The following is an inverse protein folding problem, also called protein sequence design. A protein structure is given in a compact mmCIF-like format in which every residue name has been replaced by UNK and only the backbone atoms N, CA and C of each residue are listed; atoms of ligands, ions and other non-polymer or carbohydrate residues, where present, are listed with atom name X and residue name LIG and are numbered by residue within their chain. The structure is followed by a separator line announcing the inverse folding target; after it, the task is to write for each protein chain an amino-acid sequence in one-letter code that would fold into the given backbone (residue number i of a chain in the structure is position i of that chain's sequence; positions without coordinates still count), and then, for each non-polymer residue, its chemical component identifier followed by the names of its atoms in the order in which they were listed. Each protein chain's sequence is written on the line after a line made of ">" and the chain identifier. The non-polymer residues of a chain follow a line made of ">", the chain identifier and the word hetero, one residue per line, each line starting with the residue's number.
data_IF_507954200775
#
_entry.id   IF_507954200775
#
_cell.length_a   1.000
_cell.length_b   1.000
_cell.length_c   1.000
_cell.angle_alpha   90.00
_cell.angle_beta   90.00
_cell.angle_gamma   90.00
#
_symmetry.space_group_name_H-M   'P 1'
#
loop_
_entity.id
_entity.type
_entity.pdbx_description
1 polymer ?
#
# COMPACT_ATOMS: atom_id res chain seq x y z
N UNK A 1 20.50 64.84 -9.40
CA UNK A 1 20.72 63.88 -8.99
C UNK A 1 20.00 64.13 -7.75
N UNK A 2 19.48 65.54 -6.70
CA UNK A 2 18.06 65.41 -6.17
C UNK A 2 16.81 65.34 -6.38
N UNK A 3 16.19 65.73 -7.83
CA UNK A 3 14.89 65.29 -8.25
C UNK A 3 14.83 63.75 -8.96
N UNK A 4 15.91 62.94 -9.18
CA UNK A 4 16.11 61.37 -9.43
C UNK A 4 15.79 60.95 -7.82
N UNK A 5 16.37 61.59 -7.16
CA UNK A 5 16.35 60.96 -5.89
C UNK A 5 14.81 60.91 -5.23
N UNK A 6 14.21 62.40 -5.29
CA UNK A 6 12.77 62.91 -4.61
C UNK A 6 12.34 61.39 -5.59
N UNK A 7 12.01 61.68 -6.99
CA UNK A 7 11.25 60.49 -7.65
C UNK A 7 11.36 58.94 -7.31
N UNK A 8 12.50 58.59 -6.85
CA UNK A 8 12.34 57.07 -6.66
C UNK A 8 11.77 57.13 -4.79
N UNK A 9 12.02 57.51 -4.19
CA UNK A 9 11.56 58.02 -2.99
C UNK A 9 9.83 58.12 -2.95
N UNK A 10 9.44 58.73 -3.46
CA UNK A 10 8.13 58.95 -4.05
C UNK A 10 7.45 57.35 -4.76
N UNK A 11 7.97 57.08 -5.67
CA UNK A 11 7.76 55.46 -6.33
C UNK A 11 7.71 54.33 -5.03
N UNK A 12 9.05 54.60 -4.42
CA UNK A 12 8.56 53.43 -3.38
C UNK A 12 7.84 53.93 -2.33
N UNK A 13 7.49 54.99 -1.90
CA UNK A 13 6.03 55.10 -0.79
C UNK A 13 4.79 54.29 -1.81
N UNK A 14 4.59 54.88 -2.85
CA UNK A 14 3.63 54.51 -3.72
C UNK A 14 3.74 52.57 -3.67
N UNK A 15 4.70 52.04 -3.75
CA UNK A 15 4.82 50.79 -3.65
C UNK A 15 4.84 50.01 -2.10
N UNK A 16 5.05 50.77 -1.41
CA UNK A 16 4.58 50.12 -0.34
C UNK A 16 3.39 50.39 0.33
N UNK A 17 2.46 51.39 -0.41
CA UNK A 17 1.06 51.98 0.13
C UNK A 17 0.19 50.88 -0.60
N UNK A 18 0.38 50.53 -1.95
CA UNK A 18 -0.58 50.25 -3.20
C UNK A 18 0.26 48.58 -3.43
N UNK A 19 1.50 48.15 -3.63
CA UNK A 19 1.81 47.30 -3.23
C UNK A 19 2.25 46.22 -2.77
N UNK A 20 2.05 46.18 -1.24
CA UNK A 20 2.59 45.44 -0.29
C UNK A 20 1.08 44.91 0.24
N UNK A 21 0.07 44.94 -0.76
CA UNK A 21 -0.98 43.80 -0.46
C UNK A 21 -0.89 42.22 -0.43
N UNK A 22 -0.52 42.24 0.59
CA UNK A 22 -0.29 40.24 1.19
C UNK A 22 -1.26 40.00 0.37
N UNK A 23 -1.01 38.95 -0.57
CA UNK A 23 -2.14 38.01 -1.05
C UNK A 23 -1.87 36.73 -0.24
N UNK A 24 -2.60 37.07 1.00
CA UNK A 24 -2.98 35.71 1.86
C UNK A 24 -3.32 34.65 1.42
N UNK A 25 -2.45 33.81 1.43
CA UNK A 25 -2.19 32.56 0.67
C UNK A 25 -3.41 31.32 0.89
N UNK A 26 -4.09 31.02 0.21
CA UNK A 26 -5.30 30.69 0.39
C UNK A 26 -5.51 29.42 1.15
N UNK A 27 -5.78 29.26 2.49
CA UNK A 27 -5.50 28.21 3.17
C UNK A 27 -5.04 27.10 3.17
N UNK A 28 -3.57 26.57 3.28
CA UNK A 28 -3.55 24.87 2.66
C UNK A 28 -4.12 24.20 4.01
N UNK A 29 -5.37 23.80 3.79
CA UNK A 29 -5.89 22.71 4.71
C UNK A 29 -5.36 21.58 4.38
N UNK A 30 -4.26 21.20 4.55
CA UNK A 30 -3.25 20.23 5.24
C UNK A 30 -4.34 19.37 6.31
N UNK A 31 -4.96 17.81 5.80
CA UNK A 31 -5.53 17.19 5.81
C UNK A 31 -4.26 16.25 7.06
N UNK A 32 -4.23 16.44 8.45
CA UNK A 32 -3.73 15.53 8.94
C UNK A 32 -3.45 14.17 8.62
N UNK A 33 -2.52 13.47 9.29
CA UNK A 33 -2.18 12.13 8.27
C UNK A 33 -2.48 11.49 9.92
N UNK A 34 -2.85 9.82 9.22
CA UNK A 34 -3.30 8.96 10.94
C UNK A 34 -1.64 8.78 11.37
N UNK A 35 -1.46 8.84 12.69
CA UNK A 35 -0.04 8.23 13.25
C UNK A 35 -0.22 6.60 12.85
N UNK A 36 0.90 6.43 12.59
CA UNK A 36 1.45 4.73 12.12
C UNK A 36 2.26 4.69 12.24
N UNK A 37 3.48 3.44 12.91
CA UNK A 37 4.84 2.81 12.70
C UNK A 37 4.84 1.69 11.81
N UNK A 38 3.92 1.59 10.90
CA UNK A 38 3.75 0.48 9.68
C UNK A 38 3.33 0.79 8.63
N UNK A 39 3.36 0.39 7.23
CA UNK A 39 2.60 0.21 5.90
C UNK A 39 1.46 0.14 5.78
N UNK A 40 1.14 -1.06 6.56
CA UNK A 40 -0.13 -1.47 7.02
C UNK A 40 -0.71 -1.89 8.07
N UNK A 41 -1.92 -2.36 8.44
CA UNK A 41 -2.18 -2.68 9.86
C UNK A 41 -4.02 -2.54 10.05
N UNK A 42 -4.22 -3.43 10.97
CA UNK A 42 -5.20 -3.84 11.32
C UNK A 42 -6.42 -3.53 12.65
N UNK A 43 -7.10 -2.72 12.77
CA UNK A 43 -8.26 -2.64 13.72
C UNK A 43 -8.58 -0.89 13.93
N UNK A 44 -9.13 -1.17 14.78
CA UNK A 44 -10.05 0.03 15.66
C UNK A 44 -9.88 0.90 16.62
N UNK A 45 -8.52 0.15 17.49
CA UNK A 45 -7.57 0.96 18.67
C UNK A 45 -6.37 1.59 17.85
N UNK A 46 -6.45 2.86 17.60
CA UNK A 46 -5.04 3.97 17.88
C UNK A 46 -3.97 3.56 18.77
N UNK A 47 -3.11 3.59 18.67
CA UNK A 47 -1.86 3.64 19.61
C UNK A 47 -1.35 4.99 19.72
N UNK A 48 -1.00 5.66 20.79
CA UNK A 48 -0.61 6.75 20.96
C UNK A 48 0.96 6.99 21.19
N UNK A 49 1.38 5.68 20.70
CA UNK A 49 2.57 5.24 20.91
C UNK A 49 3.11 4.22 20.06
N UNK A 50 4.53 4.21 19.56
CA UNK A 50 4.89 3.43 18.71
C UNK A 50 4.20 1.51 19.53
N UNK A 51 3.83 0.96 18.72
CA UNK A 51 3.69 -0.87 18.83
C UNK A 51 4.89 -1.33 18.45
N UNK A 52 4.87 -2.27 19.30
CA UNK A 52 6.40 -3.43 19.23
C UNK A 52 6.19 -4.29 17.81
N UNK A 53 6.61 -3.91 16.97
CA UNK A 53 6.65 -4.74 15.42
C UNK A 53 7.56 -5.45 15.42
N UNK A 54 7.94 -6.92 16.66
CA UNK A 54 8.32 -7.72 16.26
C UNK A 54 7.56 -9.13 14.63
N UNK A 55 8.20 -9.01 14.23
CA UNK A 55 7.56 -10.60 12.89
C UNK A 55 7.23 -11.50 13.81
N UNK A 56 5.87 -11.89 13.61
CA UNK A 56 5.62 -13.34 14.45
C UNK A 56 5.93 -14.27 13.67
N UNK A 57 7.50 -15.17 13.59
CA UNK A 57 7.63 -16.38 13.44
C UNK A 57 6.72 -17.53 13.06
N UNK A 58 6.34 -17.61 12.00
CA UNK A 58 5.40 -18.44 11.32
C UNK A 58 6.35 -19.64 11.47
N UNK A 59 5.71 -20.47 12.64
CA UNK A 59 6.79 -21.82 12.85
C UNK A 59 5.62 -22.53 11.83
N UNK A 60 6.68 -22.82 10.90
CA UNK A 60 5.97 -24.11 9.49
C UNK A 60 5.58 -25.57 10.18
N UNK A 61 4.20 -25.36 9.62
CA UNK A 61 3.49 -26.53 10.38
C UNK A 61 4.10 -28.14 9.91
N UNK A 62 4.35 -29.06 10.71
CA UNK A 62 4.99 -30.48 10.93
C UNK A 62 4.32 -30.79 9.85
N UNK A 63 5.17 -31.14 8.52
CA UNK A 63 5.01 -31.91 7.21
C UNK A 63 5.12 -33.27 7.71
N UNK A 64 4.09 -33.89 7.86
CA UNK A 64 3.59 -35.28 8.41
C UNK A 64 4.53 -35.98 7.02
N UNK A 65 5.46 -36.96 7.49
CA UNK A 65 5.79 -37.61 6.43
C UNK A 65 5.41 -38.87 6.62
N UNK A 66 4.69 -39.49 5.26
CA UNK A 66 4.00 -40.77 5.18
C UNK A 66 5.00 -41.91 5.44
N UNK A 67 4.39 -42.48 6.66
CA UNK A 67 5.19 -43.47 7.09
C UNK A 67 5.33 -44.94 6.38
N UNK A 68 6.13 -45.12 5.46
CA UNK A 68 6.37 -46.41 4.47
C UNK A 68 5.95 -48.07 5.37
N UNK A 69 4.72 -48.31 5.29
CA UNK A 69 4.56 -49.57 6.04
C UNK A 69 5.10 -50.92 5.07
N UNK A 70 5.52 -51.01 5.75
CA UNK A 70 6.44 -52.48 4.59
C UNK A 70 4.61 -53.72 5.36
N UNK A 71 4.28 -54.03 4.25
CA UNK A 71 3.14 -55.25 4.56
C UNK A 71 3.94 -56.27 3.01
N UNK A 72 4.75 -57.57 3.53
CA UNK A 72 4.70 -58.65 2.48
C UNK A 72 3.48 -59.06 3.25
N UNK A 73 2.40 -59.76 1.83
CA UNK A 73 1.41 -60.67 2.22
C UNK A 73 1.61 -61.46 0.36
N UNK A 74 1.34 -62.53 0.67
CA UNK A 74 1.52 -63.63 -0.66
C UNK A 74 0.18 -63.59 -1.70
N UNK A 75 0.24 -64.46 -2.53
CA UNK A 75 -0.64 -65.40 -3.22
C UNK A 75 -1.13 -64.61 -4.78
N UNK A 76 -0.22 -65.30 -5.91
CA UNK A 76 -0.51 -65.80 -6.84
C UNK A 76 -1.73 -65.50 -7.73
N UNK A 77 -1.94 -65.23 -9.10
CA UNK A 77 -1.95 -66.35 -10.16
C UNK A 77 -1.66 -65.96 -11.36
N UNK A 78 -1.73 -67.26 -12.11
CA UNK A 78 -1.15 -66.84 -13.67
C UNK A 78 -2.57 -66.32 -14.54
N UNK A 79 -1.71 -66.49 -15.93
CA UNK A 79 -2.30 -66.65 -17.22
C UNK A 79 -1.10 -66.87 -18.00
N UNK A 80 -1.15 -67.49 -19.22
CA UNK A 80 0.26 -67.64 -20.31
C UNK A 80 -0.40 -66.77 -21.52
N UNK A 81 0.77 -66.40 -22.14
CA UNK A 81 0.56 -66.97 -23.99
C UNK A 81 2.33 -66.97 -24.24
N UNK A 82 2.72 -66.99 -24.99
CA UNK A 82 3.62 -67.41 -25.76
C UNK A 82 4.08 -66.92 -27.21
N UNK A 83 5.31 -67.22 -27.87
CA UNK A 83 6.48 -67.83 -27.98
C UNK A 83 7.35 -66.96 -28.62
N UNK A 84 8.76 -66.39 -28.71
CA UNK A 84 9.81 -67.60 -29.92
C UNK A 84 11.37 -67.22 -29.34
N UNK A 85 11.96 -68.44 -29.40
CA UNK A 85 13.55 -68.51 -29.73
C UNK A 85 14.56 -68.09 -29.49
N UNK A 86 15.38 -69.63 -28.62
CA UNK A 86 16.51 -69.59 -28.49
C UNK A 86 17.71 -69.25 -27.75
N UNK A 87 18.04 -69.79 -26.36
CA UNK A 87 19.54 -70.22 -26.58
C UNK A 87 20.73 -69.24 -26.23
N UNK A 88 21.86 -69.34 -25.52
CA UNK A 88 21.83 -70.36 -24.46
C UNK A 88 23.22 -70.24 -23.59
N UNK A 89 23.71 -70.22 -22.38
CA UNK A 89 24.04 -71.70 -22.00
C UNK A 89 24.56 -71.42 -20.53
N UNK A 90 25.05 -73.14 -20.23
CA UNK A 90 25.40 -72.89 -18.32
C UNK A 90 26.96 -72.98 -18.93
N UNK A 91 27.80 -72.52 -17.46
CA UNK A 91 28.90 -73.22 -17.15
C UNK A 91 28.65 -72.86 -15.27
N UNK A 92 29.38 -73.74 -14.29
CA UNK A 92 29.18 -73.62 -13.25
C UNK A 92 31.17 -73.88 -12.60
N UNK A 93 31.18 -72.97 -11.46
CA UNK A 93 32.40 -73.11 -10.35
C UNK A 93 32.97 -72.61 -9.65
N UNK A 94 32.21 -71.66 -8.29
CA UNK A 94 32.82 -72.86 -7.06
C UNK A 94 34.33 -72.61 -6.38
N UNK A 95 34.47 -72.27 -5.12
CA UNK A 95 35.19 -72.16 -4.64
C UNK A 95 35.85 -71.26 -4.19
N UNK A 96 35.75 -69.99 -3.08
CA UNK A 96 36.82 -69.59 -2.33
C UNK A 96 36.40 -69.17 -0.76
N UNK A 97 36.63 -69.48 0.59
CA UNK A 97 36.25 -68.80 1.73
C UNK A 97 37.63 -69.02 2.42
N UNK A 98 37.99 -68.22 3.75
CA UNK A 98 36.70 -67.34 4.22
C UNK A 98 38.00 -65.56 4.26
N UNK A 99 37.27 -64.71 4.63
CA UNK A 99 37.58 -63.40 5.48
C UNK A 99 36.87 -62.39 6.24
N UNK A 100 37.43 -62.76 7.38
CA UNK A 100 36.74 -62.08 8.60
C UNK A 100 37.60 -60.32 8.06
N UNK A 101 36.24 -59.81 8.22
CA UNK A 101 36.55 -57.93 8.33
C UNK A 101 35.61 -57.03 9.17
N UNK A 102 36.15 -56.22 9.95
CA UNK A 102 35.22 -55.57 10.89
C UNK A 102 34.51 -54.31 10.44
N UNK A 103 33.55 -53.39 10.59
CA UNK A 103 32.93 -52.21 10.28
C UNK A 103 33.39 -51.28 9.83
N UNK A 104 33.33 -51.14 8.72
CA UNK A 104 33.58 -49.28 7.95
C UNK A 104 32.74 -48.55 8.64
N UNK A 105 33.13 -47.19 9.12
CA UNK A 105 32.61 -46.18 9.78
C UNK A 105 32.39 -45.62 7.90
N UNK A 106 30.57 -44.72 8.17
CA UNK A 106 30.34 -44.18 7.44
C UNK A 106 30.30 -42.79 7.69
N UNK A 107 30.66 -41.86 6.91
CA UNK A 107 31.07 -40.38 6.82
C UNK A 107 30.45 -39.57 7.41
N UNK A 108 30.14 -38.57 8.54
CA UNK A 108 29.15 -38.11 8.60
C UNK A 108 28.46 -37.16 7.93
N UNK A 109 27.17 -36.69 7.27
CA UNK A 109 26.15 -36.17 6.44
C UNK A 109 26.75 -35.33 7.20
N UNK A 110 27.27 -33.44 6.23
CA UNK A 110 26.52 -32.22 6.52
C UNK A 110 26.07 -32.00 6.71
N UNK A 111 25.35 -31.16 7.72
CA UNK A 111 23.95 -30.82 8.01
C UNK A 111 23.65 -29.71 6.70
N UNK A 112 22.42 -29.52 6.03
CA UNK A 112 22.07 -28.62 5.18
C UNK A 112 22.47 -27.48 5.53
N UNK A 113 22.41 -26.31 5.20
CA UNK A 113 22.75 -24.50 5.62
C UNK A 113 21.20 -24.27 5.97
N UNK A 114 20.74 -24.20 7.49
CA UNK A 114 19.87 -23.62 7.50
C UNK A 114 20.53 -21.78 7.38
N UNK A 115 19.45 -21.07 6.86
CA UNK A 115 19.61 -19.26 6.13
C UNK A 115 19.95 -18.94 7.77
N UNK A 116 21.17 -18.35 7.08
CA UNK A 116 21.32 -17.32 8.59
C UNK A 116 20.56 -16.31 8.70
N UNK A 117 20.10 -15.83 10.30
CA UNK A 117 19.17 -15.25 10.96
C UNK A 117 19.22 -13.96 10.41
N UNK A 118 20.65 -13.59 10.06
CA UNK A 118 20.59 -12.12 9.53
C UNK A 118 19.33 -12.16 7.86
N UNK A 119 19.88 -12.75 7.10
CA UNK A 119 18.79 -13.14 5.88
C UNK A 119 17.11 -13.25 5.93
N UNK A 120 17.00 -14.09 7.01
CA UNK A 120 15.30 -14.17 7.52
C UNK A 120 15.22 -12.94 8.53
N UNK A 121 16.09 -11.98 9.24
CA UNK A 121 15.39 -10.76 9.75
C UNK A 121 15.47 -9.84 8.51
N UNK A 122 16.36 -9.25 7.58
CA UNK A 122 16.40 -9.10 6.22
C UNK A 122 15.11 -9.45 5.78
N UNK A 123 14.53 -10.14 5.15
CA UNK A 123 13.45 -10.55 4.74
C UNK A 123 11.90 -10.02 5.09
N UNK A 124 12.18 -10.70 6.97
CA UNK A 124 11.04 -10.49 7.93
C UNK A 124 10.87 -8.78 7.97
N UNK A 125 11.77 -7.95 7.56
CA UNK A 125 11.82 -6.40 7.84
C UNK A 125 11.70 -5.99 6.80
N UNK A 126 11.31 -6.73 5.38
CA UNK A 126 11.18 -6.42 4.37
C UNK A 126 9.44 -6.76 4.13
N UNK A 127 9.37 -7.93 4.71
CA UNK A 127 7.92 -7.98 4.76
C UNK A 127 6.61 -7.15 5.33
N UNK A 128 7.49 -6.82 6.64
CA UNK A 128 6.72 -6.78 8.01
C UNK A 128 6.88 -5.08 8.24
N UNK A 129 7.50 -4.25 7.36
CA UNK A 129 8.34 -3.21 8.04
C UNK A 129 9.75 -3.37 8.87
N UNK A 130 10.06 -1.81 9.33
CA UNK A 130 11.10 -1.94 10.27
C UNK A 130 10.48 -2.59 11.69
N UNK A 131 11.71 -3.06 12.64
CA UNK A 131 11.39 -3.19 13.60
C UNK A 131 11.46 -1.93 14.25
N UNK A 132 10.02 -1.87 15.39
CA UNK A 132 10.31 -1.08 16.30
C UNK A 132 9.75 -1.81 17.79
N UNK A 133 10.88 -0.98 18.61
CA UNK A 133 10.39 -1.25 20.38
C UNK A 133 9.87 -0.88 20.40
N UNK A 134 8.69 -0.22 20.73
CA UNK A 134 7.70 0.43 21.15
C UNK A 134 7.11 -1.02 22.55
N UNK A 135 6.04 0.05 22.81
CA UNK A 135 5.61 -0.57 24.13
C UNK A 135 3.97 -1.06 23.72
N UNK A 136 3.65 -0.48 22.80
CA UNK A 136 1.82 -0.25 22.92
C UNK A 136 1.49 -1.57 22.42
N UNK A 137 0.21 -1.82 22.68
CA UNK A 137 -0.59 -2.93 22.41
C UNK A 137 -1.80 -2.55 21.48
N UNK A 138 -1.58 -3.25 20.11
CA UNK A 138 -3.10 -2.85 19.59
C UNK A 138 -2.65 -2.75 17.91
N UNK A 139 -3.63 -1.69 17.29
CA UNK A 139 -3.61 -1.59 15.76
C UNK A 139 -4.30 -1.24 15.12
N UNK A 140 -3.89 0.30 14.90
CA UNK A 140 -5.15 0.83 13.55
C UNK A 140 -4.60 0.87 11.97
N UNK A 141 -5.60 0.89 11.36
CA UNK A 141 -5.98 0.45 9.69
C UNK A 141 -7.07 -0.33 9.11
N UNK A 142 -6.68 -0.07 7.81
CA UNK A 142 -7.65 -0.46 7.14
C UNK A 142 -7.40 -1.68 5.90
N UNK A 143 -6.04 -2.52 6.10
CA UNK A 143 -5.74 -3.45 5.43
C UNK A 143 -6.15 -4.99 6.40
N UNK A 144 -5.98 -6.06 5.67
CA UNK A 144 -5.92 -7.37 6.35
C UNK A 144 -4.52 -8.20 6.49
N UNK A 145 -3.78 -7.09 7.17
CA UNK A 145 -2.22 -7.00 7.97
C UNK A 145 -2.02 -6.50 9.18
N UNK A 146 -1.50 -7.55 10.16
CA UNK A 146 -1.45 -6.89 11.29
C UNK A 146 -0.46 -5.89 11.27
N UNK A 147 -0.58 -5.41 12.51
CA UNK A 147 0.37 -3.36 12.40
C UNK A 147 -0.48 -2.32 12.71
N UNK A 148 0.16 -1.39 12.76
CA UNK A 148 -0.33 0.54 12.94
C UNK A 148 -0.02 0.86 12.19
N UNK A 149 -0.80 1.45 11.21
CA UNK A 149 -0.92 1.87 9.67
C UNK A 149 -0.94 3.65 9.72
N UNK A 150 0.01 4.22 9.32
CA UNK A 150 -0.15 5.17 9.20
C UNK A 150 1.15 6.10 8.94
N UNK A 151 1.59 7.18 9.37
CA UNK A 151 2.46 8.11 9.19
C UNK A 151 3.42 8.25 10.86
N UNK A 152 4.41 8.04 10.93
CA UNK A 152 5.21 8.19 12.48
C UNK A 152 5.05 9.68 12.99
N UNK A 153 4.96 10.55 12.25
CA UNK A 153 4.87 11.98 11.94
C UNK A 153 3.57 12.39 11.94
N UNK A 154 2.40 11.20 12.27
CA UNK A 154 1.09 11.74 12.16
C UNK A 154 0.21 12.00 13.26
N UNK A 155 -0.84 12.62 13.22
CA UNK A 155 -2.10 12.81 14.13
C UNK A 155 -2.78 11.15 14.76
N UNK A 156 -2.70 10.74 16.02
CA UNK A 156 -3.62 9.74 15.79
C UNK A 156 -5.09 10.46 16.21
N UNK A 157 -5.54 11.21 16.21
CA UNK A 157 -6.49 11.81 16.07
C UNK A 157 -7.10 11.79 14.78
N UNK A 158 -6.30 11.64 13.56
CA UNK A 158 -6.58 11.67 12.07
C UNK A 158 -7.38 10.58 12.03
N UNK A 159 -8.08 10.47 11.32
CA UNK A 159 -9.00 9.24 10.57
C UNK A 159 -8.39 9.12 8.94
N UNK A 160 -7.31 9.39 8.72
CA UNK A 160 -6.84 9.51 7.30
C UNK A 160 -5.42 8.75 7.17
N UNK A 161 -5.10 7.97 6.41
CA UNK A 161 -3.89 7.03 6.36
C UNK A 161 -3.05 7.87 5.47
N UNK A 162 -3.74 8.66 4.21
CA UNK A 162 -3.15 8.89 3.17
C UNK A 162 -3.26 10.60 3.21
N UNK A 163 -2.75 11.26 2.82
CA UNK A 163 -2.18 12.63 3.19
C UNK A 163 -3.04 13.01 1.79
N UNK A 164 -3.97 14.17 2.04
CA UNK A 164 -4.98 14.98 0.70
C UNK A 164 -3.80 16.07 0.22
N UNK A 165 -2.60 15.68 -0.04
CA UNK A 165 -1.47 16.52 -0.61
C UNK A 165 -1.71 17.38 -2.15
N UNK A 166 -1.26 18.37 -2.57
CA UNK A 166 -1.44 18.94 -3.74
C UNK A 166 -1.01 18.04 -4.96
N UNK A 167 -2.10 17.97 -5.86
CA UNK A 167 -2.31 17.11 -6.72
C UNK A 167 -1.13 17.29 -7.68
N UNK A 168 -0.56 16.69 -8.94
CA UNK A 168 0.44 16.06 -9.42
C UNK A 168 0.26 17.68 -10.49
N UNK A 169 -1.20 18.25 -11.04
CA UNK A 169 -1.23 19.25 -11.65
C UNK A 169 -1.00 20.80 -11.31
N UNK A 170 -0.78 20.40 -9.87
CA UNK A 170 -0.13 22.25 -9.15
C UNK A 170 -1.97 22.73 -9.42
N UNK A 171 -2.71 22.96 -10.04
CA UNK A 171 -4.08 23.89 -10.08
C UNK A 171 -4.74 23.96 -8.99
N UNK A 172 -4.18 23.62 -7.73
CA UNK A 172 -5.41 23.62 -6.84
C UNK A 172 -6.91 23.20 -6.48
N UNK A 173 -7.17 22.47 -7.91
CA UNK A 173 -8.49 22.45 -7.85
C UNK A 173 -8.79 20.95 -6.98
N UNK A 174 -7.96 20.39 -6.92
CA UNK A 174 -8.03 19.16 -6.00
C UNK A 174 -6.84 18.65 -5.14
N UNK A 175 -7.18 18.19 -4.15
CA UNK A 175 -6.24 17.60 -3.06
C UNK A 175 -6.06 16.16 -2.87
N UNK A 176 -5.20 15.58 -3.45
CA UNK A 176 -4.90 13.99 -3.75
C UNK A 176 -3.71 13.51 -3.77
N UNK A 177 -2.83 13.85 -2.75
CA UNK A 177 -1.21 13.67 -3.38
C UNK A 177 -0.92 11.91 -4.20
N UNK A 178 0.33 12.51 -5.15
CA UNK A 178 0.72 11.51 -5.58
C UNK A 178 0.09 11.46 -7.37
N UNK A 179 -1.05 11.56 -7.57
CA UNK A 179 -1.84 11.65 -8.38
C UNK A 179 -2.22 13.17 -9.30
N UNK A 180 -2.31 12.51 -10.61
CA UNK A 180 -2.66 14.20 -11.48
C UNK A 180 -4.31 13.41 -12.02
N UNK A 181 -4.94 14.21 -12.46
CA UNK A 181 -6.18 14.00 -12.98
C UNK A 181 -6.19 13.87 -14.22
N UNK A 182 -6.64 12.98 -14.95
CA UNK A 182 -6.61 12.90 -16.54
C UNK A 182 -7.50 13.17 -17.35
N UNK A 183 -8.78 13.47 -16.89
CA UNK A 183 -10.04 13.65 -17.21
C UNK A 183 -10.47 14.64 -16.04
N UNK A 184 -11.07 15.83 -16.45
CA UNK A 184 -11.65 17.09 -15.44
C UNK A 184 -13.22 17.34 -16.47
N UNK A 185 -14.05 16.78 -15.99
CA UNK A 185 -15.22 16.95 -16.51
C UNK A 185 -16.32 17.64 -16.56
N UNK A 186 -17.35 18.95 -17.07
CA UNK A 186 -17.58 20.05 -15.85
C UNK A 186 -18.99 19.68 -16.45
N UNK A 187 -19.61 19.46 -15.76
CA UNK A 187 -21.24 19.99 -15.65
C UNK A 187 -21.47 21.07 -15.41
N UNK A 188 -22.20 21.94 -16.61
CA UNK A 188 -22.79 23.32 -16.24
C UNK A 188 -24.41 22.55 -15.38
N UNK A 189 -24.19 24.14 -13.96
CA UNK A 189 -25.48 23.93 -12.98
C UNK A 189 -26.72 24.57 -13.84
N UNK A 190 -27.76 24.17 -13.60
CA UNK A 190 -29.15 24.45 -14.22
C UNK A 190 -29.83 26.08 -12.96
N UNK A 191 -28.60 26.19 -12.69
CA UNK A 191 -29.37 27.38 -11.74
C UNK A 191 -28.20 28.96 -11.16
N UNK A 192 -28.74 30.08 -11.41
CA UNK A 192 -28.11 31.29 -11.24
C UNK A 192 -27.65 31.50 -9.70
N UNK A 193 -26.83 30.64 -9.39
CA UNK A 193 -25.98 30.65 -8.20
C UNK A 193 -24.62 30.75 -8.00
N UNK A 194 -23.87 30.99 -7.26
CA UNK A 194 -22.49 30.94 -7.58
C UNK A 194 -21.66 30.50 -6.19
N UNK A 195 -20.25 29.91 -5.98
CA UNK A 195 -20.12 29.85 -5.28
C UNK A 195 -18.98 28.22 -4.85
N UNK A 196 -18.07 28.34 -3.97
CA UNK A 196 -16.87 27.06 -3.63
C UNK A 196 -17.78 25.80 -3.52
N UNK A 197 -18.16 24.68 -4.04
CA UNK A 197 -18.09 23.65 -3.46
C UNK A 197 -17.02 22.88 -3.25
N UNK A 198 -17.10 21.75 -2.36
CA UNK A 198 -15.71 21.30 -2.13
C UNK A 198 -16.43 19.32 -2.00
N UNK A 199 -15.93 18.64 -2.84
CA UNK A 199 -16.34 16.97 -2.39
C UNK A 199 -15.23 16.46 -1.90
N UNK A 200 -15.65 15.58 -1.23
CA UNK A 200 -14.69 14.27 -0.68
C UNK A 200 -14.90 13.36 -1.34
N UNK A 201 -13.78 12.69 -1.98
CA UNK A 201 -13.75 10.97 -3.08
C UNK A 201 -13.32 10.35 -2.39
N UNK A 202 -13.39 9.17 -2.55
CA UNK A 202 -12.50 7.89 -2.67
C UNK A 202 -12.05 7.49 -4.38
N UNK A 203 -10.75 7.47 -4.06
CA UNK A 203 -10.44 6.54 -5.70
C UNK A 203 -9.38 5.37 -5.63
N UNK A 204 -9.72 4.37 -6.31
CA UNK A 204 -8.80 2.98 -6.36
C UNK A 204 -7.66 3.57 -6.97
N UNK A 205 -6.67 1.67 -6.69
CA UNK A 205 -5.05 1.75 -7.51
C UNK A 205 -6.02 2.29 -8.77
N UNK A 206 -6.54 2.04 -9.74
CA UNK A 206 -6.57 2.37 -11.16
C UNK A 206 -7.25 3.78 -11.68
N UNK A 207 -7.56 4.44 -10.52
CA UNK A 207 -7.12 5.80 -10.09
C UNK A 207 -8.99 6.56 -10.87
N UNK A 208 -9.64 5.49 -10.57
CA UNK A 208 -11.29 5.75 -11.04
C UNK A 208 -11.50 5.96 -9.48
N UNK A 209 -12.57 7.17 -9.50
CA UNK A 209 -13.40 7.27 -8.28
C UNK A 209 -14.17 6.44 -7.97
N UNK A 210 -14.58 6.12 -7.35
CA UNK A 210 -15.57 4.63 -5.99
C UNK A 210 -16.70 5.76 -5.29
N UNK A 211 -16.43 6.96 -5.01
CA UNK A 211 -17.41 7.35 -4.27
C UNK A 211 -16.88 8.91 -3.94
N UNK A 212 -17.91 9.74 -3.65
CA UNK A 212 -18.02 10.87 -4.10
C UNK A 212 -18.97 11.59 -3.45
N UNK A 213 -18.80 12.53 -2.39
CA UNK A 213 -19.94 13.32 -1.19
C UNK A 213 -19.35 14.92 -1.33
N UNK A 214 -20.43 15.54 -1.76
CA UNK A 214 -20.40 17.08 -1.89
C UNK A 214 -20.76 17.78 -1.01
N UNK A 215 -20.42 18.87 -0.67
CA UNK A 215 -21.51 19.95 0.62
C UNK A 215 -19.97 19.56 1.95
N UNK A 216 -18.73 19.25 2.15
CA UNK A 216 -17.67 18.65 2.60
C UNK A 216 -17.34 20.52 3.24
N UNK A 217 -16.72 20.21 4.22
CA UNK A 217 -16.06 21.32 4.67
C UNK A 217 -15.10 22.17 4.23
N UNK A 218 -15.56 23.31 3.83
CA UNK A 218 -14.40 24.23 2.79
C UNK A 218 -15.60 24.62 1.58
N UNK A 219 -17.04 23.68 1.27
CA UNK A 219 -17.71 24.47 0.58
C UNK A 219 -18.80 25.44 1.29
N UNK A 220 -19.33 26.86 0.24
CA UNK A 220 -19.53 28.09 0.71
C UNK A 220 -21.12 27.94 0.51
N UNK A 221 -21.31 27.29 -0.60
CA UNK A 221 -22.59 27.15 -0.96
C UNK A 221 -23.02 26.02 -1.40
N UNK A 222 -24.15 25.40 -0.56
CA UNK A 222 -24.75 23.85 -0.18
C UNK A 222 -26.03 23.79 -0.93
N UNK A 223 -26.44 24.54 -1.96
CA UNK A 223 -27.76 24.66 -2.93
C UNK A 223 -27.34 23.32 -3.54
N UNK A 224 -28.86 22.53 -3.65
CA UNK A 224 -28.45 21.01 -4.53
C UNK A 224 -28.18 21.47 -5.94
N UNK A 225 -28.53 22.52 -6.52
CA UNK A 225 -27.97 23.17 -8.20
C UNK A 225 -26.84 22.98 -8.48
N UNK A 226 -25.75 23.23 -7.15
CA UNK A 226 -24.18 23.30 -7.20
C UNK A 226 -23.67 21.83 -6.61
N UNK A 227 -24.30 20.90 -5.95
CA UNK A 227 -23.76 19.86 -4.80
C UNK A 227 -23.80 19.01 -5.79
N UNK A 228 -25.03 18.93 -6.87
CA UNK A 228 -25.34 17.37 -7.59
C UNK A 228 -24.18 17.49 -9.09
N UNK A 229 -24.17 18.98 -9.69
CA UNK A 229 -23.06 18.52 -11.06
C UNK A 229 -21.31 18.37 -10.55
N UNK A 230 -21.55 19.03 -8.89
CA UNK A 230 -20.14 19.04 -8.62
C UNK A 230 -19.40 17.20 -8.39
N UNK A 231 -20.83 16.82 -7.54
CA UNK A 231 -20.74 15.17 -7.36
C UNK A 231 -20.70 14.31 -8.49
N UNK A 232 -21.51 14.71 -9.73
CA UNK A 232 -21.39 13.85 -10.89
C UNK A 232 -20.13 13.97 -11.60
N UNK A 233 -19.34 15.47 -11.67
CA UNK A 233 -18.18 15.60 -12.44
C UNK A 233 -17.43 14.87 -11.53
N UNK A 234 -17.16 15.15 -10.14
CA UNK A 234 -16.13 14.12 -9.51
C UNK A 234 -16.06 12.64 -9.14
N UNK A 235 -17.58 11.77 -9.49
CA UNK A 235 -17.30 10.74 -10.17
C UNK A 235 -16.98 10.12 -11.58
N UNK A 236 -17.36 11.29 -12.53
CA UNK A 236 -16.46 11.64 -13.77
C UNK A 236 -15.07 10.98 -13.92
N UNK A 237 -14.67 11.99 -13.28
CA UNK A 237 -12.86 12.86 -13.12
C UNK A 237 -12.23 11.40 -12.92
N UNK A 238 -10.91 11.36 -13.51
CA UNK A 238 -9.74 10.00 -13.77
C UNK A 238 -8.70 10.52 -13.00
N UNK A 239 -7.94 10.23 -12.45
CA UNK A 239 -6.53 10.04 -11.82
C UNK A 239 -5.86 8.84 -12.70
N UNK A 240 -4.34 9.03 -12.80
CA UNK A 240 -3.61 8.10 -13.20
C UNK A 240 -3.89 6.75 -11.82
N UNK A 241 -3.84 5.71 -12.69
CA UNK A 241 -2.76 4.62 -11.99
C UNK A 241 -2.09 5.00 -11.00
N UNK A 242 -1.94 3.84 -9.93
CA UNK A 242 -1.25 3.65 -8.66
C UNK A 242 -0.40 2.51 -8.31
N UNK A 243 0.01 1.71 -8.97
CA UNK A 243 0.26 0.61 -7.96
C UNK A 243 0.90 0.28 -6.07
N UNK A 244 1.46 1.92 -5.75
CA UNK A 244 1.74 1.55 -4.41
C UNK A 244 0.77 2.60 -3.44
N UNK A 245 -0.23 3.15 -4.58
CA UNK A 245 -1.54 3.40 -3.74
C UNK A 245 -2.15 2.79 -2.76
N UNK A 246 -2.73 2.68 -1.50
CA UNK A 246 -3.82 1.75 -0.88
C UNK A 246 -4.93 1.41 -1.99
N UNK A 247 -5.71 0.86 -1.92
CA UNK A 247 -6.72 0.13 -2.19
C UNK A 247 -7.54 1.46 -2.18
N UNK A 248 -7.93 2.15 -1.43
CA UNK A 248 -8.35 3.11 -1.24
C UNK A 248 -7.94 4.57 -0.52
N UNK A 249 -7.61 5.21 -1.82
CA UNK A 249 -7.05 6.59 -1.52
C UNK A 249 -8.49 7.66 -1.04
N UNK A 250 -8.21 8.45 -0.09
CA UNK A 250 -9.25 9.67 0.14
C UNK A 250 -8.75 10.73 -0.56
N UNK A 251 -9.54 12.12 -0.97
CA UNK A 251 -9.15 13.31 -1.89
C UNK A 251 -10.37 14.45 -1.06
N UNK A 252 -10.20 15.16 -1.85
CA UNK A 252 -10.97 16.36 -2.32
C UNK A 252 -11.08 17.12 -3.70
N UNK A 253 -11.70 17.09 -4.31
CA UNK A 253 -11.95 18.08 -5.28
C UNK A 253 -12.78 19.17 -4.96
N UNK A 254 -12.03 20.47 -5.77
CA UNK A 254 -12.79 21.59 -5.28
C UNK A 254 -13.27 22.38 -6.56
N UNK A 255 -14.73 22.42 -6.48
CA UNK A 255 -15.43 23.35 -8.00
C UNK A 255 -15.69 24.34 -7.21
N UNK A 256 -15.50 25.37 -7.78
CA UNK A 256 -15.47 26.86 -8.32
C UNK A 256 -16.70 27.49 -9.47
N UNK A 257 -17.52 27.61 -8.88
CA UNK A 257 -19.34 28.13 -9.49
C UNK A 257 -18.88 29.49 -9.61
N UNK A 258 -19.19 30.35 -11.05
CA UNK A 258 -19.16 31.55 -10.93
C UNK A 258 -20.40 31.99 -11.28
N UNK A 259 -20.74 33.08 -11.89
CA UNK A 259 -21.91 33.62 -12.61
C UNK A 259 -21.07 33.88 -13.96
N UNK A 260 -21.61 33.91 -15.29
CA UNK A 260 -20.83 34.28 -16.13
C UNK A 260 -22.20 35.68 -16.63
N UNK A 261 -21.05 36.88 -16.83
CA UNK A 261 -21.90 38.35 -18.02
C UNK A 261 -22.39 37.84 -18.69
#
# INVERSE_FOLDING_TARGET
>A
MTITVVLHVIILLLLFYFGLTYLDPPLEQGIAVNFGTTETGTGNIQPTEAIKSAPKQSEPEPVSQPKAEIKEEVVTQDNEDAPVIKKEKETKKQVETPKKVEPKKDPPKKPDPQPDKTTSDALSSLINGPKSDGTAKGGEGNDDKPGDKGNPDGDPNAKSYYGTGKGLDGDGNYLLGGRKALNKEKFVQDCNEAGTVVVSIEVDRNGKVTSATAGVRGTTNNTKCLLEPAKRAALATRFNSDDKAPAKQIGKIIYKFSLSD
#
